data_IF_558723801295
#
_entry.id   IF_558723801295
#
_cell.length_a   1.000
_cell.length_b   1.000
_cell.length_c   1.000
_cell.angle_alpha   90.00
_cell.angle_beta   90.00
_cell.angle_gamma   90.00
#
_symmetry.space_group_name_H-M   'P 1'
#
loop_
_entity.id
_entity.type
_entity.pdbx_description
1 polymer ?
#
# COMPACT_ATOMS: atom_id res chain seq x y z
N UNK A 1 13.23 20.78 45.48
CA UNK A 1 13.18 19.90 44.65
C UNK A 1 12.87 20.57 43.32
N UNK A 2 13.72 20.54 42.10
CA UNK A 2 13.20 21.25 40.96
C UNK A 2 12.35 21.13 40.18
N UNK A 3 12.29 21.99 39.57
CA UNK A 3 11.28 22.07 38.06
C UNK A 3 11.40 21.34 36.70
N UNK A 4 10.84 20.67 36.06
CA UNK A 4 11.39 21.06 34.39
C UNK A 4 10.00 20.27 34.43
N UNK A 5 9.47 21.48 33.42
CA UNK A 5 8.49 21.89 32.30
C UNK A 5 8.68 21.58 31.10
N UNK A 6 8.34 20.23 30.30
CA UNK A 6 8.64 20.08 28.57
C UNK A 6 7.53 20.65 27.87
N UNK A 7 7.98 21.54 27.61
CA UNK A 7 7.19 22.57 27.10
C UNK A 7 7.07 21.82 25.35
N UNK A 8 5.81 21.55 24.97
CA UNK A 8 4.88 21.09 24.08
C UNK A 8 4.28 22.64 23.64
N UNK A 9 4.48 22.98 22.41
CA UNK A 9 3.87 24.64 21.99
C UNK A 9 2.41 24.22 22.15
N UNK A 10 1.83 25.53 22.56
CA UNK A 10 0.05 25.58 22.46
C UNK A 10 -0.30 25.85 21.81
N UNK A 11 -1.32 24.78 20.89
CA UNK A 11 -2.05 24.32 19.67
C UNK A 11 -3.31 25.93 20.26
N UNK A 12 -3.43 26.80 19.30
CA UNK A 12 -4.88 27.43 18.98
C UNK A 12 -5.21 27.64 18.75
N UNK A 13 -6.74 27.09 18.64
CA UNK A 13 -7.84 27.05 17.66
C UNK A 13 -8.41 28.19 17.22
N UNK A 14 -8.40 28.69 15.63
CA UNK A 14 -9.22 30.05 15.37
C UNK A 14 -10.32 29.64 14.25
N UNK A 15 -11.24 28.62 14.61
CA UNK A 15 -11.96 28.60 13.54
C UNK A 15 -12.92 29.85 12.92
N UNK A 16 -13.28 30.13 11.55
CA UNK A 16 -14.79 30.54 11.50
C UNK A 16 -15.05 29.25 10.58
N UNK A 17 -16.76 28.76 10.74
CA UNK A 17 -17.55 28.30 10.43
C UNK A 17 -17.33 27.00 8.94
N UNK A 18 -17.73 26.31 9.34
CA UNK A 18 -18.67 24.58 8.13
C UNK A 18 -18.93 25.70 6.92
N UNK A 19 -18.13 25.01 5.82
CA UNK A 19 -18.49 24.80 4.53
C UNK A 19 -19.21 23.37 4.36
N UNK A 20 -20.66 23.00 4.13
CA UNK A 20 -20.88 21.85 3.28
C UNK A 20 -20.30 21.71 2.08
N UNK A 21 -19.46 20.65 2.25
CA UNK A 21 -18.34 19.97 1.03
C UNK A 21 -20.12 19.25 0.58
N UNK A 22 -20.21 19.22 -0.59
CA UNK A 22 -21.35 18.55 -1.74
C UNK A 22 -20.14 17.50 -2.09
N UNK A 23 -20.50 16.06 -2.24
CA UNK A 23 -19.53 15.50 -3.20
C UNK A 23 -19.68 15.88 -4.30
N UNK A 24 -18.34 16.06 -4.62
CA UNK A 24 -17.83 16.35 -6.16
C UNK A 24 -17.29 15.73 -6.32
N UNK A 25 -17.81 14.83 -7.60
CA UNK A 25 -16.39 14.34 -8.64
C UNK A 25 -15.94 12.94 -7.95
N UNK A 26 -16.67 11.59 -8.74
CA UNK A 26 -16.38 10.52 -9.03
C UNK A 26 -14.64 10.44 -9.18
N UNK A 27 -13.38 10.37 -8.42
CA UNK A 27 -12.14 10.14 -8.86
C UNK A 27 -12.58 8.27 -8.82
N UNK A 28 -12.49 8.16 -10.41
CA UNK A 28 -12.76 7.18 -11.06
C UNK A 28 -12.49 5.65 -10.32
N UNK A 29 -12.74 4.55 -9.73
CA UNK A 29 -11.72 3.64 -9.63
C UNK A 29 -11.46 3.00 -10.47
N UNK A 30 -10.33 2.86 -10.28
CA UNK A 30 -9.14 1.78 -11.03
C UNK A 30 -9.63 0.73 -12.29
N UNK A 31 -11.04 0.29 -11.57
CA UNK A 31 -11.64 -0.77 -12.25
C UNK A 31 -12.51 -0.14 -13.63
N UNK A 32 -12.64 1.27 -13.53
CA UNK A 32 -13.94 1.75 -14.17
C UNK A 32 -15.11 1.39 -13.47
N UNK A 33 -16.43 1.61 -14.27
CA UNK A 33 -17.51 1.82 -13.45
C UNK A 33 -18.27 0.33 -13.20
N UNK A 34 -17.29 -0.16 -13.23
CA UNK A 34 -17.22 -1.64 -12.84
C UNK A 34 -17.64 -2.12 -11.31
N UNK A 35 -18.66 -2.00 -11.13
CA UNK A 35 -19.23 -2.09 -9.11
C UNK A 35 -19.46 -3.19 -8.77
N UNK A 36 -18.43 -4.72 -9.62
CA UNK A 36 -19.04 -6.32 -9.36
C UNK A 36 -18.03 -7.13 -9.91
N UNK A 37 -16.67 -6.70 -10.11
CA UNK A 37 -15.90 -7.84 -9.73
C UNK A 37 -15.46 -8.21 -8.32
N UNK A 38 -15.78 -9.37 -7.84
CA UNK A 38 -15.83 -10.53 -6.54
C UNK A 38 -14.03 -10.81 -6.61
N UNK A 39 -13.43 -10.91 -5.45
CA UNK A 39 -12.10 -11.21 -5.70
C UNK A 39 -11.92 -12.74 -6.05
N UNK A 40 -13.11 -13.49 -5.94
CA UNK A 40 -13.41 -14.41 -6.35
C UNK A 40 -13.79 -15.00 -7.49
N UNK A 41 -13.80 -14.13 -8.17
CA UNK A 41 -13.35 -14.04 -9.98
C UNK A 41 -12.04 -14.24 -10.49
N UNK A 42 -11.38 -14.44 -9.19
CA UNK A 42 -9.39 -14.47 -9.62
C UNK A 42 -9.23 -13.95 -10.73
N UNK A 43 -9.55 -12.42 -10.94
CA UNK A 43 -9.13 -11.84 -12.02
C UNK A 43 -8.21 -10.95 -11.42
N UNK A 44 -7.01 -10.06 -12.50
CA UNK A 44 -5.46 -9.88 -11.67
C UNK A 44 -6.02 -8.35 -12.78
N UNK A 45 -5.55 -7.36 -12.44
CA UNK A 45 -5.04 -6.31 -12.89
C UNK A 45 -3.59 -5.86 -12.74
N UNK A 46 -3.27 -5.68 -14.47
CA UNK A 46 -1.64 -5.85 -14.46
C UNK A 46 -1.42 -4.04 -14.50
N UNK A 47 -0.56 -3.85 -13.19
CA UNK A 47 -0.08 -2.52 -13.74
C UNK A 47 1.86 -2.49 -13.72
N UNK A 48 2.01 -1.37 -14.65
CA UNK A 48 3.64 -0.86 -15.11
C UNK A 48 3.88 0.11 -14.05
N UNK A 49 5.38 -0.43 -13.30
CA UNK A 49 5.65 1.13 -12.97
C UNK A 49 6.62 1.19 -13.71
N UNK A 50 6.76 2.76 -14.02
CA UNK A 50 7.98 3.48 -14.77
C UNK A 50 8.98 4.54 -14.13
N UNK A 51 10.11 4.21 -13.55
CA UNK A 51 10.66 5.00 -13.03
C UNK A 51 10.95 6.52 -14.13
N UNK A 52 10.67 7.40 -13.77
CA UNK A 52 10.43 9.00 -14.02
C UNK A 52 11.65 9.73 -14.04
N UNK A 53 12.24 9.66 -12.45
CA UNK A 53 13.48 10.10 -11.86
C UNK A 53 13.94 9.07 -11.01
N UNK A 54 15.10 9.31 -10.05
CA UNK A 54 15.66 9.30 -9.26
C UNK A 54 15.37 8.84 -7.96
N UNK A 55 13.70 9.79 -7.64
CA UNK A 55 12.58 9.98 -6.75
C UNK A 55 11.42 9.76 -7.05
N UNK A 56 10.66 9.73 -8.49
CA UNK A 56 9.75 9.51 -8.85
C UNK A 56 9.72 8.28 -10.00
N UNK A 57 8.20 7.89 -9.75
CA UNK A 57 7.89 6.67 -10.61
C UNK A 57 6.42 7.19 -10.89
N UNK A 58 6.19 6.68 -12.01
CA UNK A 58 4.57 6.34 -12.86
C UNK A 58 4.11 4.92 -12.69
N UNK A 59 2.81 4.91 -12.38
CA UNK A 59 1.83 3.82 -12.76
C UNK A 59 0.87 3.90 -13.48
N UNK A 60 0.14 3.10 -14.30
CA UNK A 60 0.00 2.88 -15.40
C UNK A 60 -0.99 1.35 -15.19
N UNK A 61 -1.59 1.33 -16.21
CA UNK A 61 -2.44 -0.01 -16.45
C UNK A 61 -1.25 -0.45 -17.55
N UNK A 62 -1.25 -1.68 -17.61
CA UNK A 62 -0.61 -2.39 -19.01
C UNK A 62 -1.64 -2.00 -20.08
N UNK A 63 -3.06 -2.33 -19.93
CA UNK A 63 -3.98 -2.21 -21.42
C UNK A 63 -4.04 -0.77 -21.56
N UNK A 64 -3.97 0.21 -20.83
CA UNK A 64 -4.00 1.87 -20.64
C UNK A 64 -2.80 2.84 -20.25
N UNK A 65 -1.92 2.84 -21.09
CA UNK A 65 -0.26 3.35 -20.52
C UNK A 65 -0.55 5.01 -19.94
N UNK A 66 -1.89 5.81 -19.83
CA UNK A 66 -1.85 6.73 -19.33
C UNK A 66 -1.84 6.76 -17.81
N UNK A 67 -0.91 7.33 -17.30
CA UNK A 67 -0.22 7.42 -15.70
C UNK A 67 -1.43 7.87 -15.35
N UNK A 68 -2.36 7.03 -14.09
CA UNK A 68 -3.05 7.40 -13.20
C UNK A 68 -2.46 7.57 -12.00
N UNK A 69 -0.99 7.55 -11.60
CA UNK A 69 -0.53 7.51 -10.10
C UNK A 69 0.74 7.85 -10.74
N UNK A 70 1.46 8.98 -9.76
CA UNK A 70 2.85 9.52 -9.65
C UNK A 70 3.02 9.00 -8.15
N UNK A 71 3.92 8.11 -7.65
CA UNK A 71 4.26 8.16 -6.56
C UNK A 71 6.02 8.46 -6.61
N UNK A 72 6.03 9.23 -5.52
CA UNK A 72 7.47 10.16 -4.88
C UNK A 72 7.88 9.78 -3.75
N UNK A 73 9.33 9.27 -4.01
CA UNK A 73 10.19 9.12 -2.70
C UNK A 73 10.99 10.15 -2.09
N UNK A 74 10.59 10.78 -1.07
CA UNK A 74 11.17 11.91 -0.66
C UNK A 74 12.50 11.24 0.38
N UNK A 75 13.59 12.13 0.19
CA UNK A 75 14.50 11.56 0.87
C UNK A 75 15.20 12.44 1.65
N UNK A 76 14.51 13.32 2.11
CA UNK A 76 14.38 14.68 3.35
C UNK A 76 13.05 14.34 4.00
N UNK A 77 13.45 14.10 5.33
CA UNK A 77 12.52 14.42 6.20
C UNK A 77 11.74 15.39 6.23
N UNK A 78 10.83 15.78 5.74
CA UNK A 78 9.92 17.22 5.74
C UNK A 78 8.90 17.16 4.65
N UNK A 79 7.32 17.16 5.49
CA UNK A 79 6.28 17.44 5.15
C UNK A 79 5.48 16.08 5.03
N UNK A 80 4.84 15.28 6.08
CA UNK A 80 4.18 14.71 5.84
C UNK A 80 4.37 12.73 6.20
N UNK A 81 5.01 12.53 4.81
CA UNK A 81 5.63 10.89 5.07
C UNK A 81 6.92 10.69 3.87
N UNK A 82 7.62 10.06 3.93
CA UNK A 82 8.38 9.56 3.17
C UNK A 82 8.48 8.99 1.94
N UNK A 83 7.13 8.16 1.31
CA UNK A 83 6.76 8.00 0.45
C UNK A 83 5.09 8.02 0.04
N UNK A 84 4.88 9.06 -1.27
CA UNK A 84 3.70 9.70 -1.12
C UNK A 84 2.97 9.34 -2.65
N UNK A 85 1.43 8.74 -2.87
CA UNK A 85 1.30 9.08 -4.24
C UNK A 85 0.02 9.76 -4.18
N UNK A 86 0.47 10.35 -5.38
CA UNK A 86 -0.60 11.96 -6.25
C UNK A 86 -1.46 10.98 -7.10
N UNK A 87 -2.34 11.45 -7.78
CA UNK A 87 -2.87 11.14 -8.96
C UNK A 87 -2.01 12.15 -9.88
N UNK A 88 -2.35 11.27 -10.98
CA UNK A 88 -1.02 11.71 -12.07
C UNK A 88 -1.16 13.15 -12.43
N UNK A 89 -2.71 12.95 -13.01
CA UNK A 89 -3.52 14.08 -13.76
C UNK A 89 -3.43 15.28 -13.29
N UNK A 90 -3.46 15.77 -11.54
CA UNK A 90 -3.54 17.14 -11.62
C UNK A 90 -2.36 17.20 -10.14
N UNK A 91 -1.34 18.47 -10.62
CA UNK A 91 0.17 17.58 -9.56
C UNK A 91 -0.64 18.82 -8.41
N UNK A 92 -1.39 19.89 -8.56
CA UNK A 92 -1.74 20.78 -7.33
C UNK A 92 -2.66 19.88 -6.37
N UNK A 93 -3.22 18.53 -6.38
CA UNK A 93 -3.58 17.91 -5.44
C UNK A 93 -3.21 17.78 -4.26
N UNK A 94 -3.68 17.18 -3.11
CA UNK A 94 -2.70 16.96 -2.34
C UNK A 94 -2.91 14.99 -2.49
N UNK A 95 -1.52 14.59 -1.46
CA UNK A 95 -1.40 12.53 -1.35
C UNK A 95 -2.39 12.35 -1.24
N UNK A 96 -2.88 11.10 -1.97
CA UNK A 96 -4.16 10.58 -1.76
C UNK A 96 -3.73 9.05 -0.49
N UNK A 97 -3.00 9.14 -0.95
CA UNK A 97 -1.97 7.54 -0.10
C UNK A 97 -0.09 8.25 0.72
N UNK A 98 0.09 7.72 1.60
CA UNK A 98 1.14 7.57 1.97
C UNK A 98 2.19 6.76 2.73
N UNK A 99 3.22 6.63 3.01
CA UNK A 99 3.70 6.33 4.01
C UNK A 99 5.18 6.89 4.65
N UNK A 100 5.21 6.32 6.15
CA UNK A 100 6.03 6.96 7.06
C UNK A 100 7.28 5.96 7.51
N UNK A 101 8.36 6.01 7.00
CA UNK A 101 8.95 4.80 7.34
C UNK A 101 9.38 5.13 8.97
N UNK A 102 9.87 4.11 9.12
CA UNK A 102 10.83 4.54 10.99
C UNK A 102 12.13 4.61 10.32
N UNK A 103 12.08 5.70 11.64
CA UNK A 103 13.40 5.63 12.24
C UNK A 103 14.04 4.70 12.59
N UNK A 104 13.88 3.45 13.04
CA UNK A 104 14.29 2.54 13.95
C UNK A 104 14.21 1.31 13.18
N UNK A 105 14.36 1.26 12.03
CA UNK A 105 13.70 -0.30 11.09
C UNK A 105 14.44 -1.61 11.67
N UNK A 106 15.00 -1.22 12.72
CA UNK A 106 15.81 -2.98 13.45
C UNK A 106 15.02 -3.24 14.58
N UNK A 107 14.20 -2.25 15.02
CA UNK A 107 13.71 -2.33 16.42
C UNK A 107 12.48 -3.74 16.07
N UNK A 108 12.79 -4.72 16.93
CA UNK A 108 11.41 -5.44 16.79
C UNK A 108 10.03 -5.16 17.36
N UNK A 109 9.98 -4.02 18.07
CA UNK A 109 9.39 -3.42 18.67
C UNK A 109 8.40 -2.35 18.19
N UNK A 110 9.28 -1.79 17.21
CA UNK A 110 8.46 -0.79 16.26
C UNK A 110 7.77 -1.13 14.91
N UNK A 111 7.39 -0.65 14.21
CA UNK A 111 6.57 -1.07 12.65
C UNK A 111 8.07 -0.87 11.97
N UNK A 112 7.73 -1.35 10.80
CA UNK A 112 9.04 -0.87 9.89
C UNK A 112 8.64 0.22 8.97
N UNK A 113 7.16 0.70 8.77
CA UNK A 113 6.46 2.01 8.65
C UNK A 113 5.25 1.76 8.82
N UNK A 114 4.62 3.07 8.42
CA UNK A 114 3.23 3.21 9.15
C UNK A 114 2.52 3.88 7.19
N UNK A 115 1.47 2.71 6.85
CA UNK A 115 0.90 3.54 5.85
C UNK A 115 -0.01 3.57 6.41
N UNK A 116 -0.81 4.87 5.26
CA UNK A 116 -2.39 5.58 4.82
C UNK A 116 -2.55 5.35 3.80
N UNK A 117 -3.47 5.08 3.53
CA UNK A 117 -4.42 4.63 1.90
C UNK A 117 -5.68 5.62 2.04
N UNK A 118 -5.78 6.57 2.82
CA UNK A 118 -7.01 7.65 2.80
C UNK A 118 -6.88 8.72 3.59
N UNK A 119 -6.97 9.82 2.76
CA UNK A 119 -6.36 11.49 3.05
C UNK A 119 -5.52 11.96 4.07
N UNK A 120 -4.14 11.47 3.48
CA UNK A 120 -2.49 11.75 4.97
C UNK A 120 -2.62 12.29 5.33
N UNK A 121 -3.25 13.86 4.90
CA UNK A 121 -3.04 14.96 5.37
C UNK A 121 -4.78 15.74 6.54
N UNK A 122 -4.88 14.79 6.63
CA UNK A 122 -6.05 14.96 7.39
C UNK A 122 -6.08 14.33 9.06
N UNK A 123 -6.70 14.80 9.80
CA UNK A 123 -6.05 15.10 11.21
C UNK A 123 -6.74 13.32 12.11
N UNK A 124 -7.81 13.10 11.31
CA UNK A 124 -8.73 11.52 11.31
C UNK A 124 -8.09 10.40 10.39
N UNK A 125 -6.31 10.73 9.89
CA UNK A 125 -6.06 10.11 8.75
C UNK A 125 -5.49 8.57 9.94
N UNK A 126 -5.87 7.62 9.07
CA UNK A 126 -5.81 5.80 9.62
C UNK A 126 -4.46 5.64 9.28
N UNK A 127 -3.32 5.62 10.24
CA UNK A 127 -2.26 4.79 9.77
C UNK A 127 -1.90 3.56 10.71
N UNK A 128 -1.81 2.45 9.44
CA UNK A 128 -1.49 0.78 9.86
C UNK A 128 -0.10 0.55 9.70
N UNK A 129 0.01 -0.49 10.55
CA UNK A 129 2.03 -0.69 10.55
C UNK A 129 2.08 -1.82 9.58
N UNK A 130 3.08 -1.78 8.89
CA UNK A 130 3.88 -2.62 8.61
C UNK A 130 4.96 -3.40 9.25
N UNK A 131 4.80 -4.27 10.04
CA UNK A 131 5.65 -5.01 10.86
C UNK A 131 6.26 -6.08 10.23
N UNK A 132 7.80 -6.27 10.12
CA UNK A 132 8.78 -7.15 10.12
C UNK A 132 8.18 -8.53 11.28
N UNK A 133 7.73 -9.82 10.19
CA UNK A 133 7.39 -11.13 10.68
C UNK A 133 8.46 -11.95 11.24
N UNK A 134 9.85 -11.76 10.31
CA UNK A 134 11.34 -12.37 10.08
C UNK A 134 11.58 -13.26 11.71
N UNK A 135 11.39 -14.13 12.01
CA UNK A 135 12.49 -15.01 12.93
C UNK A 135 13.49 -15.88 11.99
N UNK A 136 14.75 -16.70 12.18
CA UNK A 136 15.41 -16.88 11.95
C UNK A 136 15.17 -18.67 10.58
N UNK A 137 14.07 -18.33 10.76
CA UNK A 137 13.44 -19.90 10.13
C UNK A 137 12.00 -19.65 9.21
N UNK A 138 11.78 -18.62 9.13
CA UNK A 138 10.58 -17.66 8.57
C UNK A 138 10.97 -17.46 7.29
N UNK A 139 9.82 -18.17 6.65
CA UNK A 139 9.59 -17.78 4.73
C UNK A 139 8.37 -16.17 4.73
N UNK A 140 8.00 -15.87 5.49
CA UNK A 140 7.53 -14.64 5.65
C UNK A 140 7.97 -13.19 6.28
N UNK A 141 8.21 -12.33 5.48
CA UNK A 141 9.34 -10.92 6.09
C UNK A 141 8.55 -10.13 6.69
N UNK A 142 7.41 -9.79 5.98
CA UNK A 142 6.16 -8.59 6.51
C UNK A 142 5.05 -9.07 6.75
N UNK A 143 4.32 -8.09 7.56
CA UNK A 143 3.10 -8.60 7.66
C UNK A 143 2.45 -6.75 8.26
N UNK A 144 1.29 -6.99 7.53
CA UNK A 144 0.24 -5.45 7.56
C UNK A 144 -1.52 -6.14 7.36
N UNK A 145 -2.09 -4.98 7.93
CA UNK A 145 -3.28 -5.31 8.31
C UNK A 145 -3.86 -3.93 6.86
N UNK A 146 -4.26 -4.75 6.02
CA UNK A 146 -5.17 -4.45 4.35
C UNK A 146 -6.29 -4.12 4.31
N UNK A 147 -7.10 -2.98 4.56
CA UNK A 147 -8.50 -3.01 4.23
C UNK A 147 -8.69 -3.16 2.75
N UNK A 148 -10.00 -4.08 2.38
CA UNK A 148 -10.24 -5.02 1.21
C UNK A 148 -11.61 -4.84 1.16
N UNK A 149 -12.60 -4.77 0.06
CA UNK A 149 -13.66 -5.21 -0.23
C UNK A 149 -13.95 -6.46 -0.40
N UNK A 150 -14.19 -7.40 0.35
CA UNK A 150 -13.88 -8.65 0.38
C UNK A 150 -15.71 -9.07 -0.13
N UNK A 151 -16.44 -8.30 -0.35
CA UNK A 151 -17.82 -8.81 -1.18
C UNK A 151 -18.16 -6.75 -1.64
N UNK A 152 -18.60 -7.42 -3.00
CA UNK A 152 -19.23 -6.43 -3.56
C UNK A 152 -20.31 -5.52 -3.18
N UNK A 153 -20.42 -4.29 -2.47
CA UNK A 153 -21.44 -3.48 -1.87
C UNK A 153 -21.74 -3.42 -0.34
N UNK A 154 -20.04 -3.47 0.59
CA UNK A 154 -20.09 -4.42 1.83
C UNK A 154 -18.64 -3.16 1.63
N UNK A 155 -18.36 -2.47 3.16
CA UNK A 155 -17.38 -1.64 3.39
C UNK A 155 -15.72 -2.34 3.18
N UNK A 156 -14.82 -1.91 3.35
CA UNK A 156 -13.68 -2.31 2.70
C UNK A 156 -13.28 -2.83 4.76
N UNK A 157 -12.75 -3.70 5.15
CA UNK A 157 -12.64 -4.25 6.20
C UNK A 157 -10.92 -5.02 5.77
N UNK A 158 -10.71 -4.27 7.50
CA UNK A 158 -8.74 -5.06 7.34
C UNK A 158 -8.69 -6.25 8.01
N UNK A 159 -7.57 -6.75 6.48
CA UNK A 159 -7.65 -8.14 6.50
C UNK A 159 -5.99 -8.33 6.66
N UNK A 160 -5.35 -9.49 7.45
CA UNK A 160 -4.45 -9.51 7.37
C UNK A 160 -3.39 -10.18 6.54
N UNK A 161 -2.48 -9.49 6.34
CA UNK A 161 -1.86 -9.76 4.79
C UNK A 161 0.12 -10.32 5.19
N UNK A 162 0.42 -11.27 4.73
CA UNK A 162 2.08 -11.53 5.10
C UNK A 162 3.05 -11.03 3.27
N UNK A 163 3.71 -10.25 2.91
CA UNK A 163 4.64 -10.66 2.12
C UNK A 163 5.68 -11.31 2.24
N UNK A 164 6.00 -12.63 1.60
CA UNK A 164 7.24 -13.33 1.13
C UNK A 164 7.93 -12.75 0.34
N UNK A 165 9.49 -12.61 0.24
CA UNK A 165 10.72 -12.25 -0.20
C UNK A 165 11.66 -12.86 -0.56
N UNK A 166 11.79 -13.17 -1.95
CA UNK A 166 12.69 -14.52 -2.30
C UNK A 166 12.29 -15.60 -3.03
N UNK A 167 13.26 -16.40 -3.69
CA UNK A 167 14.96 -16.33 -4.47
C UNK A 167 15.32 -17.31 -5.00
N UNK A 168 16.04 -17.66 -6.59
CA UNK A 168 16.56 -17.89 -6.95
C UNK A 168 16.52 -17.84 -8.70
N UNK A 169 15.82 -17.72 -9.38
CA UNK A 169 15.48 -17.08 -10.49
C UNK A 169 14.86 -16.07 -11.17
N UNK A 170 14.78 -14.93 -10.30
CA UNK A 170 14.20 -13.67 -10.41
C UNK A 170 13.62 -13.08 -8.89
N UNK A 171 13.40 -11.65 -8.89
CA UNK A 171 12.90 -11.53 -7.65
C UNK A 171 11.34 -11.12 -8.25
N UNK A 172 10.82 -11.95 -6.81
CA UNK A 172 9.23 -12.10 -7.05
C UNK A 172 9.26 -11.09 -5.41
N UNK A 173 8.03 -10.48 -5.57
CA UNK A 173 7.43 -10.33 -3.93
C UNK A 173 6.14 -10.40 -4.47
N UNK A 174 5.90 -11.21 -3.28
CA UNK A 174 4.38 -11.58 -3.06
C UNK A 174 3.17 -11.03 -1.84
N UNK A 175 2.03 -10.64 -1.97
CA UNK A 175 1.03 -10.50 -1.04
C UNK A 175 0.49 -11.57 -1.08
N UNK A 176 0.40 -12.10 0.47
CA UNK A 176 -0.56 -13.44 0.57
C UNK A 176 -1.32 -13.05 1.54
N UNK A 177 -2.65 -13.44 1.59
CA UNK A 177 -3.99 -13.92 2.45
C UNK A 177 -3.59 -14.38 3.60
N UNK A 178 -3.87 -13.97 4.95
CA UNK A 178 -3.78 -14.88 5.93
C UNK A 178 -4.94 -14.68 6.63
N UNK A 179 -5.25 -16.23 6.84
CA UNK A 179 -6.25 -16.59 7.32
C UNK A 179 -7.73 -17.45 5.91
N UNK A 180 -8.90 -17.63 6.56
CA UNK A 180 -9.56 -18.03 5.54
C UNK A 180 -10.18 -17.03 4.87
N UNK A 181 -10.20 -17.36 3.16
CA UNK A 181 -10.61 -16.68 2.14
C UNK A 181 -11.76 -16.56 2.66
N UNK A 182 -12.36 -14.99 1.68
CA UNK A 182 -14.08 -15.00 1.76
C UNK A 182 -14.61 -15.96 2.17
N UNK A 183 -15.56 -16.08 2.57
CA UNK A 183 -16.92 -17.35 2.72
C UNK A 183 -15.91 -18.68 2.55
N UNK A 184 -14.74 -19.17 3.00
CA UNK A 184 -14.59 -20.01 3.24
C UNK A 184 -14.46 -20.39 4.77
N UNK A 185 -15.12 -21.41 5.46
CA UNK A 185 -15.45 -21.30 6.79
C UNK A 185 -13.72 -21.37 7.72
N UNK A 186 -13.45 -20.98 8.51
CA UNK A 186 -12.28 -21.03 9.20
C UNK A 186 -11.99 -22.53 9.57
N UNK A 187 -12.41 -23.11 10.01
CA UNK A 187 -12.98 -24.72 9.89
C UNK A 187 -12.01 -26.07 8.91
N UNK A 188 -12.09 -25.21 7.62
CA UNK A 188 -11.56 -25.17 6.28
C UNK A 188 -10.80 -24.54 6.40
N UNK A 189 -9.77 -23.82 6.89
CA UNK A 189 -8.56 -23.10 6.91
C UNK A 189 -7.24 -24.03 7.67
N UNK A 190 -6.37 -24.33 6.78
CA UNK A 190 -5.01 -25.08 6.90
C UNK A 190 -4.24 -24.22 6.38
N UNK A 191 -2.90 -23.54 6.88
CA UNK A 191 -2.55 -22.33 6.48
C UNK A 191 -1.12 -22.90 5.97
N UNK A 192 -0.89 -24.29 6.09
CA UNK A 192 0.33 -24.97 5.03
C UNK A 192 -0.23 -25.60 4.43
N UNK A 193 -1.63 -25.27 3.69
CA UNK A 193 -1.94 -25.97 2.53
C UNK A 193 -2.62 -24.42 1.15
N UNK A 194 -2.02 -23.66 1.98
CA UNK A 194 -2.59 -22.23 1.31
C UNK A 194 -1.57 -22.39 -0.47
N UNK A 195 -2.65 -22.38 -1.40
CA UNK A 195 -1.56 -22.16 -3.00
C UNK A 195 -1.91 -20.93 -3.32
N UNK A 196 -2.11 -20.42 -4.90
CA UNK A 196 -1.72 -19.51 -5.52
C UNK A 196 -3.29 -18.75 -5.50
N UNK A 197 -4.28 -19.74 -4.61
CA UNK A 197 -5.38 -18.76 -4.48
C UNK A 197 -5.48 -17.76 -3.26
N UNK A 198 -4.55 -17.82 -2.58
CA UNK A 198 -4.09 -16.63 -1.33
C UNK A 198 -3.27 -15.47 -1.67
N UNK A 199 -2.65 -15.95 -3.14
CA UNK A 199 -2.49 -14.81 -4.00
C UNK A 199 -2.70 -13.47 -4.27
N UNK A 200 -2.46 -12.15 -3.81
CA UNK A 200 -3.32 -11.05 -3.85
C UNK A 200 -2.74 -9.90 -4.75
N UNK A 201 -1.07 -9.89 -4.16
CA UNK A 201 -0.23 -9.27 -5.45
C UNK A 201 0.99 -10.42 -5.77
N UNK A 202 1.44 -10.08 -6.42
CA UNK A 202 2.77 -10.50 -7.20
C UNK A 202 3.67 -9.24 -7.78
N UNK A 203 4.52 -8.80 -7.68
CA UNK A 203 5.70 -7.91 -8.53
C UNK A 203 6.22 -8.99 -9.11
N UNK A 204 6.68 -8.60 -10.57
CA UNK A 204 7.79 -9.00 -11.26
C UNK A 204 8.63 -8.08 -11.81
N UNK A 205 9.42 -7.75 -11.03
CA UNK A 205 10.88 -6.75 -11.17
C UNK A 205 11.43 -7.22 -12.53
N UNK A 206 11.81 -5.66 -13.32
CA UNK A 206 12.96 -5.65 -14.29
C UNK A 206 14.05 -6.28 -14.38
N UNK A 207 14.22 -7.03 -15.12
CA UNK A 207 15.80 -7.85 -15.03
C UNK A 207 16.88 -7.02 -15.71
N UNK A 208 18.03 -7.34 -15.52
CA UNK A 208 19.03 -6.98 -16.63
C UNK A 208 19.36 -7.31 -18.00
N UNK A 209 18.24 -8.62 -17.76
CA UNK A 209 18.13 -8.85 -19.51
C UNK A 209 16.96 -8.73 -20.32
N UNK A 210 16.12 -7.30 -20.01
CA UNK A 210 15.00 -6.95 -20.24
C UNK A 210 13.75 -7.06 -19.14
N UNK A 211 12.54 -6.17 -19.97
CA UNK A 211 11.21 -6.33 -19.45
C UNK A 211 10.66 -5.32 -18.42
N UNK A 212 9.37 -4.85 -17.81
CA UNK A 212 8.95 -4.31 -17.41
C UNK A 212 8.80 -4.55 -15.72
N UNK A 213 8.80 -3.13 -15.10
CA UNK A 213 8.39 -3.46 -13.59
C UNK A 213 6.79 -3.86 -13.49
N UNK A 214 6.44 -5.08 -13.61
CA UNK A 214 4.80 -4.96 -13.17
C UNK A 214 4.35 -5.66 -12.25
N UNK A 215 3.35 -5.65 -12.03
CA UNK A 215 2.81 -5.34 -10.57
C UNK A 215 1.30 -6.31 -10.83
N UNK A 216 1.49 -6.95 -10.75
CA UNK A 216 -0.52 -7.72 -10.66
C UNK A 216 -1.04 -7.93 -9.22
N UNK A 217 -2.34 -7.22 -9.22
CA UNK A 217 -3.12 -6.91 -8.38
C UNK A 217 -4.35 -7.22 -8.30
N UNK A 218 -4.99 -8.16 -7.29
CA UNK A 218 -6.03 -8.91 -7.38
C UNK A 218 -7.20 -8.15 -7.80
N UNK A 219 -8.11 -7.86 -8.58
CA UNK A 219 -9.28 -6.93 -9.14
C UNK A 219 -10.53 -7.05 -7.69
N UNK A 220 -11.16 -6.27 -7.53
CA UNK A 220 -11.71 -6.35 -6.66
C UNK A 220 -11.65 -5.76 -5.05
N UNK A 221 -10.81 -5.50 -4.71
CA UNK A 221 -10.21 -5.49 -3.64
C UNK A 221 -10.47 -3.70 -3.22
N UNK A 222 -10.24 -2.41 -4.07
CA UNK A 222 -10.97 -1.26 -4.22
C UNK A 222 -9.77 -0.88 -3.82
N UNK A 223 -10.10 0.40 -3.66
CA UNK A 223 -8.85 1.57 -4.38
C UNK A 223 -7.96 1.72 -2.84
N UNK A 224 -8.83 1.60 -1.31
CA UNK A 224 -7.55 1.39 -0.83
C UNK A 224 -6.66 0.09 -0.07
N UNK A 225 -7.39 -0.72 -0.75
CA UNK A 225 -6.40 -2.09 -0.74
C UNK A 225 -5.11 -2.04 -1.89
N UNK A 226 -5.88 -1.46 -3.05
CA UNK A 226 -4.29 -1.13 -4.29
C UNK A 226 -3.42 0.05 -3.62
N UNK A 227 -3.77 1.05 -3.17
CA UNK A 227 -2.56 2.02 -2.88
C UNK A 227 -2.10 1.25 -1.84
N UNK A 228 -2.71 0.51 -0.66
CA UNK A 228 -1.79 -0.31 0.27
C UNK A 228 -0.84 -1.30 -0.40
N UNK A 229 -0.74 -2.45 -1.19
CA UNK A 229 -0.34 -2.94 -2.16
C UNK A 229 0.78 -2.06 -2.34
N UNK A 230 0.47 -0.83 -3.37
CA UNK A 230 1.70 -0.45 -3.61
C UNK A 230 2.54 0.43 -2.67
N UNK A 231 1.94 1.41 -1.76
CA UNK A 231 2.61 1.47 -0.82
C UNK A 231 4.00 0.49 -0.12
N UNK A 232 3.30 -0.24 0.35
CA UNK A 232 4.46 -1.62 1.19
C UNK A 232 5.03 -2.12 0.45
N UNK A 233 4.68 -1.90 -0.72
CA UNK A 233 5.87 -2.69 -1.65
C UNK A 233 6.95 -1.96 -1.84
N UNK A 234 6.79 -0.64 -1.97
CA UNK A 234 7.74 0.64 -2.38
C UNK A 234 8.53 0.79 -0.50
N UNK A 235 8.19 1.05 0.00
CA UNK A 235 8.74 0.40 1.92
C UNK A 235 9.74 -0.13 1.67
N UNK A 236 8.88 -2.08 1.44
CA UNK A 236 9.83 -3.43 1.41
C UNK A 236 11.29 -2.96 0.56
N UNK A 237 10.89 -2.23 -1.19
CA UNK A 237 11.81 -2.26 -1.75
C UNK A 237 13.24 -1.13 -1.27
N UNK A 238 12.49 -0.06 -0.40
CA UNK A 238 13.51 0.94 0.26
C UNK A 238 14.25 0.38 1.69
N UNK A 239 13.67 -0.66 2.29
CA UNK A 239 14.46 -1.16 3.05
C UNK A 239 15.24 -2.32 2.55
N UNK A 240 15.24 -2.95 1.42
CA UNK A 240 16.23 -3.90 0.98
C UNK A 240 17.25 -3.40 0.26
N UNK A 241 17.27 -1.90 -0.01
CA UNK A 241 17.67 -1.02 -0.63
C UNK A 241 17.81 -1.70 -2.02
N UNK A 242 16.10 -2.03 -2.78
CA UNK A 242 16.61 -2.13 -3.93
C UNK A 242 15.70 -0.90 -4.88
N UNK A 243 15.87 -1.37 -5.83
CA UNK A 243 14.87 -0.24 -6.84
C UNK A 243 14.19 -0.19 -8.28
N UNK A 244 13.54 -0.15 -8.62
CA UNK A 244 13.25 -0.21 -9.76
C UNK A 244 14.30 0.82 -10.44
N UNK A 245 13.46 -0.25 -12.04
CA UNK A 245 14.00 -0.29 -12.98
C UNK A 245 13.52 0.96 -14.35
#
# INVERSE_FOLDING_TARGET
MSSNTANLPPYSENHPSKETLTPTATAGNIAGTVQTCSIRDFQVDYFTIVRNSTTSYHLSLTVDPTPLYRIQVVSSSTKISNIQIFPASNITLPAIAAARLSANPKSKNEPLATICTSSPTQPDALWRPLTRTGGMFSIEDYQSAIPIIAVPGRAAIPHQFSWRTGSLSGPFYQLWWDGPLPLVPSSMFVADQRGSEYVFATMARKTANGGENLVEIRRGGGMEFELSVILELFVILHFNKEQLI
#
